data_IF_459580823463
#
_entry.id   IF_459580823463
#
_cell.length_a   1.000
_cell.length_b   1.000
_cell.length_c   1.000
_cell.angle_alpha   90.00
_cell.angle_beta   90.00
_cell.angle_gamma   90.00
#
_symmetry.space_group_name_H-M   'P 1'
#
loop_
_entity.id
_entity.type
_entity.pdbx_description
1 polymer ?
#
# COMPACT_ATOMS: atom_id res chain seq x y z
N UNK A 1 4.89 5.59 5.12
CA UNK A 1 4.26 5.43 3.71
C UNK A 1 5.66 5.12 3.10
N UNK A 2 5.46 4.05 1.94
CA UNK A 2 6.27 4.22 0.91
C UNK A 2 6.24 5.37 -0.07
N UNK A 3 7.25 5.86 -0.12
CA UNK A 3 7.14 7.31 -1.10
C UNK A 3 7.82 6.82 -2.66
N UNK A 4 6.79 5.84 -2.90
CA UNK A 4 7.15 5.32 -4.24
C UNK A 4 5.35 5.03 -4.83
N UNK A 5 5.38 4.80 -6.12
CA UNK A 5 4.19 4.20 -6.86
C UNK A 5 4.75 1.98 -6.43
N UNK A 6 3.15 1.53 -5.95
CA UNK A 6 3.54 0.32 -5.52
C UNK A 6 3.79 -0.44 -7.39
N UNK A 7 4.50 -1.23 -7.26
CA UNK A 7 4.93 -1.89 -8.70
C UNK A 7 3.70 -3.46 -8.75
N UNK A 8 3.32 -4.26 -9.50
CA UNK A 8 2.91 -5.55 -9.51
C UNK A 8 3.54 -6.76 -8.34
N UNK A 9 5.12 -6.42 -8.66
CA UNK A 9 6.03 -7.44 -7.95
C UNK A 9 5.56 -7.12 -6.73
N UNK A 10 5.24 -6.28 -5.73
CA UNK A 10 4.73 -5.60 -4.36
C UNK A 10 3.53 -6.60 -4.05
N UNK A 11 2.49 -6.42 -5.11
CA UNK A 11 1.13 -7.31 -4.66
C UNK A 11 1.51 -8.92 -4.60
N UNK A 12 2.06 -9.37 -6.15
CA UNK A 12 2.67 -10.79 -5.93
C UNK A 12 3.69 -11.48 -4.76
N UNK A 13 3.92 -10.39 -3.66
CA UNK A 13 5.24 -10.86 -2.67
C UNK A 13 4.21 -11.38 -2.00
N UNK A 14 3.08 -10.41 -1.45
CA UNK A 14 1.78 -10.80 -0.85
C UNK A 14 1.56 -11.74 -0.87
N UNK A 15 0.84 -12.06 -1.96
CA UNK A 15 0.31 -13.48 -2.70
C UNK A 15 1.09 -14.59 -2.61
N UNK A 16 2.29 -14.42 -2.87
CA UNK A 16 3.23 -15.57 -2.59
C UNK A 16 3.54 -16.23 -1.18
N UNK A 17 3.58 -15.04 0.07
CA UNK A 17 3.29 -15.30 1.37
C UNK A 17 1.55 -15.80 1.84
N UNK A 18 0.51 -15.55 0.97
CA UNK A 18 -0.85 -15.81 1.40
C UNK A 18 -0.51 -17.39 0.92
N UNK A 19 -0.23 -17.57 -0.26
CA UNK A 19 0.30 -19.41 -0.62
C UNK A 19 0.96 -20.13 0.25
N UNK A 20 1.88 -19.32 1.12
CA UNK A 20 3.27 -20.36 1.69
C UNK A 20 2.47 -20.77 3.02
N UNK A 21 3.05 -21.99 3.63
CA UNK A 21 3.10 -22.31 4.99
C UNK A 21 2.91 -21.72 5.86
N UNK A 22 3.58 -20.64 5.27
CA UNK A 22 4.06 -19.72 6.68
C UNK A 22 2.94 -18.60 7.01
N UNK A 23 1.65 -18.57 6.16
CA UNK A 23 -0.07 -17.99 6.67
C UNK A 23 -1.06 -19.19 6.80
N UNK A 24 -0.38 -20.50 7.06
CA UNK A 24 -1.08 -21.52 7.85
C UNK A 24 -2.51 -21.26 8.64
N UNK A 25 -2.07 -19.53 9.27
CA UNK A 25 -3.41 -19.61 10.36
C UNK A 25 -4.23 -17.87 9.71
N UNK A 26 -3.79 -17.83 8.85
CA UNK A 26 -4.29 -16.41 8.19
C UNK A 26 -5.22 -17.01 7.05
N UNK A 27 -6.84 -16.94 7.23
CA UNK A 27 -7.89 -16.90 6.54
C UNK A 27 -8.74 -16.09 7.06
N UNK A 28 -9.94 -16.11 5.51
CA UNK A 28 -10.80 -15.12 5.91
C UNK A 28 -10.80 -13.66 5.59
N UNK A 29 -9.50 -13.28 5.27
CA UNK A 29 -9.66 -12.21 5.18
C UNK A 29 -8.84 -11.39 4.37
N UNK A 30 -8.98 -9.82 4.09
CA UNK A 30 -9.18 -9.13 3.21
C UNK A 30 -7.65 -8.14 3.39
N UNK A 31 -6.23 -8.47 2.83
CA UNK A 31 -4.61 -7.80 3.19
C UNK A 31 -4.89 -6.73 1.99
N UNK A 32 -4.61 -5.35 2.26
CA UNK A 32 -3.98 -4.59 1.17
C UNK A 32 -2.77 -3.89 1.30
N UNK A 33 -2.45 -4.10 -0.06
CA UNK A 33 -1.13 -3.80 -0.45
C UNK A 33 -1.57 -2.78 -1.30
N UNK A 34 -1.42 -1.46 -0.18
CA UNK A 34 -1.31 0.21 -1.23
C UNK A 34 -0.02 0.86 -0.51
N UNK A 35 0.48 0.58 -0.15
CA UNK A 35 1.92 1.24 0.16
C UNK A 35 1.25 2.63 1.68
N UNK A 36 0.19 2.15 1.88
CA UNK A 36 -0.35 2.85 3.35
C UNK A 36 -1.32 3.95 2.83
N UNK A 37 -1.95 3.88 1.74
CA UNK A 37 -2.82 4.79 1.30
C UNK A 37 -3.96 5.27 1.63
N UNK A 38 -4.22 4.11 2.59
CA UNK A 38 -5.37 4.07 3.49
C UNK A 38 -5.48 4.28 4.49
N UNK A 39 -4.34 4.18 5.18
CA UNK A 39 -3.84 4.37 6.94
C UNK A 39 -3.80 6.07 7.30
N UNK A 40 -3.15 6.82 6.45
CA UNK A 40 -3.36 8.40 6.62
C UNK A 40 -3.36 8.52 5.30
N UNK A 41 -4.00 9.89 4.97
CA UNK A 41 -3.30 10.32 3.77
C UNK A 41 -2.07 11.38 3.24
N UNK A 42 -1.40 10.98 2.79
CA UNK A 42 0.13 11.47 3.00
C UNK A 42 0.39 12.12 1.59
N UNK A 43 0.41 11.25 0.54
CA UNK A 43 0.01 12.13 -0.98
C UNK A 43 -1.34 13.20 -1.02
N UNK A 44 -1.53 13.45 0.35
CA UNK A 44 -2.65 14.54 0.24
C UNK A 44 -1.26 15.78 0.92
N UNK A 45 -0.76 15.56 1.89
CA UNK A 45 0.33 16.86 2.07
C UNK A 45 1.17 17.35 0.91
N UNK A 46 1.76 16.53 0.25
CA UNK A 46 1.94 16.52 -1.11
C UNK A 46 1.14 17.54 -2.03
N UNK A 47 0.39 16.74 -1.94
CA UNK A 47 -0.38 17.25 -3.37
C UNK A 47 -1.10 18.40 -2.66
N UNK A 48 -1.65 18.55 -1.21
CA UNK A 48 -1.84 20.10 -0.30
C UNK A 48 -0.57 21.12 -0.99
N UNK A 49 0.45 21.20 -0.62
CA UNK A 49 1.85 21.52 -1.13
C UNK A 49 1.52 22.29 -2.70
N UNK A 50 1.57 21.30 -3.82
CA UNK A 50 1.60 20.88 -5.19
C UNK A 50 0.20 22.18 -5.15
N UNK A 51 -1.06 21.75 -4.73
CA UNK A 51 -2.16 22.92 -4.76
C UNK A 51 -2.21 24.05 -4.32
N UNK A 52 -1.59 24.32 -3.05
CA UNK A 52 -1.24 25.56 -2.65
C UNK A 52 -0.08 25.99 -3.82
N UNK A 53 1.18 25.76 -4.33
CA UNK A 53 1.82 25.87 -5.34
C UNK A 53 1.59 26.57 -6.39
N UNK A 54 -0.05 26.50 -6.91
CA UNK A 54 -0.66 26.60 -7.90
C UNK A 54 -1.49 27.81 -7.90
N UNK A 55 -1.23 28.75 -6.96
CA UNK A 55 -1.93 29.74 -6.31
C UNK A 55 -1.62 31.04 -6.91
#
# INVERSE_FOLDING_TARGET
MTPRLGSPEDVAAVVAFLASEDAGFINGETIVCNGGSLAHQPHSHDLAQYLEGLG
#
